data_IF_930211085128
#
_entry.id   IF_930211085128
#
_cell.length_a   1.000
_cell.length_b   1.000
_cell.length_c   1.000
_cell.angle_alpha   90.00
_cell.angle_beta   90.00
_cell.angle_gamma   90.00
#
_symmetry.space_group_name_H-M   'P 1'
#
loop_
_entity.id
_entity.type
_entity.pdbx_description
1 polymer ?
#
# COMPACT_ATOMS: atom_id res chain seq x y z
N UNK A 1 19.97 -79.37 11.94
CA UNK A 1 19.66 -78.26 11.13
C UNK A 1 21.07 -77.45 11.02
N UNK A 2 21.35 -77.46 10.12
CA UNK A 2 22.70 -76.55 9.12
C UNK A 2 21.80 -75.18 8.88
N UNK A 3 21.65 -74.37 9.78
CA UNK A 3 21.43 -72.88 9.44
C UNK A 3 22.21 -72.21 8.02
N UNK A 4 22.10 -72.09 7.03
CA UNK A 4 22.42 -71.49 6.29
C UNK A 4 22.12 -70.28 5.90
N UNK A 5 23.39 -68.84 6.18
CA UNK A 5 22.88 -67.58 6.32
C UNK A 5 23.44 -67.00 5.03
N UNK A 6 23.35 -65.97 4.25
CA UNK A 6 23.96 -65.31 3.39
C UNK A 6 23.42 -63.85 3.36
N UNK A 7 24.93 -63.03 3.29
CA UNK A 7 24.68 -61.37 3.80
C UNK A 7 25.07 -61.50 2.42
N UNK A 8 24.52 -60.39 1.92
CA UNK A 8 24.30 -59.97 -0.11
C UNK A 8 24.65 -57.84 0.43
N UNK A 9 25.75 -57.62 0.67
CA UNK A 9 25.80 -55.99 0.97
C UNK A 9 25.71 -55.69 -0.54
N UNK A 10 24.79 -54.49 -1.05
CA UNK A 10 24.68 -53.96 -2.04
C UNK A 10 25.35 -52.68 -2.16
N UNK A 11 25.98 -52.06 -2.53
CA UNK A 11 26.31 -50.60 -3.10
C UNK A 11 25.65 -49.96 -4.04
N UNK A 12 24.61 -49.23 -4.31
CA UNK A 12 24.26 -48.53 -5.22
C UNK A 12 24.86 -47.63 -5.67
N UNK A 13 25.64 -47.27 -6.04
CA UNK A 13 26.05 -46.02 -6.95
C UNK A 13 25.67 -45.56 -8.06
N UNK A 14 24.90 -43.92 -8.17
CA UNK A 14 23.86 -43.61 -8.85
C UNK A 14 24.97 -42.87 -9.49
N UNK A 15 25.60 -43.43 -11.02
CA UNK A 15 26.46 -42.79 -11.49
C UNK A 15 25.28 -42.31 -12.73
N UNK A 16 25.18 -40.90 -13.18
CA UNK A 16 24.15 -40.06 -14.02
C UNK A 16 25.60 -40.57 -15.56
N UNK A 17 25.68 -41.46 -15.54
CA UNK A 17 26.11 -41.91 -17.33
C UNK A 17 25.36 -40.76 -18.61
N UNK A 18 24.24 -40.61 -18.32
CA UNK A 18 23.42 -40.25 -19.57
C UNK A 18 22.49 -39.19 -18.92
N UNK A 19 22.66 -38.47 -18.00
CA UNK A 19 22.45 -37.44 -17.19
C UNK A 19 23.00 -35.99 -17.03
N UNK A 20 24.38 -36.34 -17.59
CA UNK A 20 24.88 -35.11 -17.35
C UNK A 20 24.48 -33.88 -18.18
N UNK A 21 23.70 -33.72 -19.13
CA UNK A 21 23.21 -32.93 -19.54
C UNK A 21 21.88 -32.04 -18.68
N UNK A 22 21.42 -32.72 -18.25
CA UNK A 22 19.80 -32.65 -17.00
C UNK A 22 21.07 -31.63 -15.61
N UNK A 23 22.03 -31.93 -14.94
CA UNK A 23 22.58 -31.37 -14.47
C UNK A 23 23.15 -30.09 -14.62
N UNK A 24 23.89 -29.85 -15.54
CA UNK A 24 24.47 -28.34 -16.29
C UNK A 24 23.32 -27.36 -16.48
N UNK A 25 21.88 -28.24 -16.78
CA UNK A 25 20.41 -27.03 -17.81
C UNK A 25 20.04 -27.34 -16.26
N UNK A 26 19.86 -27.71 -14.78
CA UNK A 26 19.54 -27.53 -13.98
C UNK A 26 20.59 -26.36 -12.68
N UNK A 27 21.90 -26.32 -12.84
CA UNK A 27 22.71 -25.50 -13.01
C UNK A 27 22.46 -23.95 -13.16
N UNK A 28 22.21 -24.00 -14.88
CA UNK A 28 22.25 -22.89 -15.64
C UNK A 28 20.57 -22.11 -15.42
N UNK A 29 19.74 -23.04 -15.31
CA UNK A 29 18.49 -22.80 -14.55
C UNK A 29 19.00 -21.92 -13.35
N UNK A 30 19.34 -22.70 -12.28
CA UNK A 30 19.26 -21.82 -10.73
C UNK A 30 20.38 -20.72 -10.86
N UNK A 31 21.09 -20.45 -12.27
CA UNK A 31 22.12 -19.19 -12.47
C UNK A 31 21.05 -18.26 -12.76
N UNK A 32 20.39 -18.83 -13.37
CA UNK A 32 18.95 -17.66 -14.37
C UNK A 32 18.14 -17.31 -13.10
N UNK A 33 17.69 -18.52 -12.51
CA UNK A 33 16.93 -17.71 -10.94
C UNK A 33 17.89 -16.83 -10.07
N UNK A 34 18.91 -16.84 -10.15
CA UNK A 34 19.18 -16.30 -8.89
C UNK A 34 20.03 -14.76 -9.68
N UNK A 35 19.60 -14.55 -11.14
CA UNK A 35 19.21 -13.23 -11.79
C UNK A 35 18.41 -12.42 -11.32
N UNK A 36 16.73 -13.36 -11.59
CA UNK A 36 15.89 -13.04 -11.93
C UNK A 36 15.66 -12.51 -10.29
N UNK A 37 16.10 -13.29 -9.05
CA UNK A 37 15.52 -12.72 -7.67
C UNK A 37 16.77 -11.29 -7.62
N UNK A 38 17.89 -11.74 -7.95
CA UNK A 38 18.44 -9.93 -7.97
C UNK A 38 17.75 -8.63 -8.77
N UNK A 39 17.27 -9.12 -9.88
CA UNK A 39 16.54 -7.97 -10.60
C UNK A 39 15.12 -7.71 -9.65
N UNK A 40 14.90 -8.98 -9.19
CA UNK A 40 13.36 -8.32 -8.40
C UNK A 40 13.67 -7.45 -7.07
N UNK A 41 14.59 -8.40 -6.13
CA UNK A 41 15.03 -7.36 -5.55
C UNK A 41 15.03 -6.04 -5.41
N UNK A 42 16.08 -5.55 -6.49
CA UNK A 42 16.59 -4.38 -6.95
C UNK A 42 14.75 -3.14 -7.60
N UNK A 43 14.47 -3.90 -7.89
CA UNK A 43 12.77 -3.72 -8.57
C UNK A 43 11.72 -3.20 -7.24
N UNK A 44 12.11 -3.75 -6.45
CA UNK A 44 11.41 -4.00 -4.93
C UNK A 44 12.07 -2.80 -4.15
N UNK A 45 13.37 -2.38 -4.15
CA UNK A 45 13.84 -1.37 -4.13
C UNK A 45 13.32 -0.08 -4.40
N UNK A 46 13.70 0.16 -5.46
CA UNK A 46 13.27 1.11 -6.17
C UNK A 46 11.62 1.92 -6.03
N UNK A 47 10.81 0.09 -6.11
CA UNK A 47 9.75 0.83 -6.02
C UNK A 47 9.36 1.31 -4.40
N UNK A 48 9.93 0.27 -3.92
CA UNK A 48 9.96 1.18 -2.12
C UNK A 48 10.34 2.87 -2.30
N UNK A 49 11.48 3.06 -2.69
CA UNK A 49 11.60 4.74 -2.80
C UNK A 49 10.89 5.43 -4.04
N UNK A 50 10.15 4.92 -4.61
CA UNK A 50 9.50 6.04 -5.65
C UNK A 50 8.20 6.12 -3.96
N UNK A 51 7.68 4.84 -3.38
CA UNK A 51 6.04 5.37 -2.80
C UNK A 51 6.88 5.99 -1.69
N UNK A 52 7.88 6.17 -1.55
CA UNK A 52 7.94 7.22 -0.26
C UNK A 52 8.32 8.57 -0.86
N UNK A 53 8.89 9.05 -1.86
CA UNK A 53 8.86 9.86 -2.60
C UNK A 53 7.47 10.57 -2.99
N UNK A 54 6.37 9.92 -3.47
CA UNK A 54 5.22 10.35 -4.09
C UNK A 54 4.55 10.37 -2.77
N UNK A 55 4.36 10.03 -1.97
CA UNK A 55 3.83 10.22 -0.41
C UNK A 55 3.93 11.38 0.76
N UNK A 56 5.59 11.86 0.35
CA UNK A 56 6.23 13.07 0.77
C UNK A 56 5.91 14.15 0.21
N UNK A 57 5.63 13.72 -1.35
CA UNK A 57 5.23 15.07 -2.44
C UNK A 57 4.68 15.35 -2.16
N UNK A 58 3.26 14.10 -2.27
CA UNK A 58 1.56 13.87 -1.98
C UNK A 58 1.23 15.02 -0.68
N UNK A 59 2.00 15.14 0.34
CA UNK A 59 1.90 15.57 1.62
C UNK A 59 1.52 17.26 1.52
N UNK A 60 2.81 17.66 0.56
CA UNK A 60 2.44 19.29 0.65
C UNK A 60 1.63 19.94 -0.28
N UNK A 61 1.21 19.23 -1.40
CA UNK A 61 0.24 19.69 -2.62
C UNK A 61 -1.53 19.28 -1.65
N UNK A 62 -1.60 18.22 -1.14
CA UNK A 62 -3.01 17.52 -0.45
C UNK A 62 -3.07 18.68 0.70
N UNK A 63 -1.95 18.88 1.34
CA UNK A 63 -2.81 20.48 2.36
C UNK A 63 -2.83 21.66 1.85
N UNK A 64 -2.07 22.05 0.95
CA UNK A 64 -2.63 22.76 0.08
C UNK A 64 -4.19 22.99 -1.23
N UNK A 65 -4.38 21.54 -1.30
CA UNK A 65 -5.68 21.54 -2.20
C UNK A 65 -6.39 21.45 -0.67
N UNK A 66 -6.76 21.03 0.40
CA UNK A 66 -7.52 20.81 1.59
C UNK A 66 -7.71 22.68 2.08
N UNK A 67 -6.81 23.25 1.86
CA UNK A 67 -6.65 24.78 2.09
C UNK A 67 -7.60 25.63 1.38
N UNK A 68 -7.63 25.57 0.37
CA UNK A 68 -8.58 26.26 -1.02
C UNK A 68 -9.63 25.14 -1.14
N UNK A 69 -10.23 24.23 -0.58
CA UNK A 69 -11.24 23.47 -0.23
C UNK A 69 -12.02 23.84 0.66
N UNK A 70 -11.29 24.22 1.32
CA UNK A 70 -12.25 24.77 2.95
C UNK A 70 -12.69 26.60 2.27
N UNK A 71 -11.45 27.12 1.92
CA UNK A 71 -12.01 28.63 1.33
C UNK A 71 -13.57 28.27 0.76
N UNK A 72 -12.97 27.34 -0.47
CA UNK A 72 -14.76 27.34 -1.17
C UNK A 72 -15.50 26.75 -0.23
N UNK A 73 -15.49 25.97 0.38
CA UNK A 73 -16.76 25.25 1.16
C UNK A 73 -17.45 26.97 1.85
N UNK A 74 -16.55 27.83 2.89
CA UNK A 74 -16.70 28.77 3.37
C UNK A 74 -17.45 29.87 2.43
N UNK A 75 -16.88 29.95 1.00
CA UNK A 75 -17.85 30.84 0.08
C UNK A 75 -18.44 30.45 -0.31
N UNK A 76 -18.96 29.07 -0.08
CA UNK A 76 -20.19 28.54 -0.81
C UNK A 76 -21.24 28.78 0.23
N UNK A 77 -20.56 28.36 1.50
CA UNK A 77 -22.12 28.92 2.89
C UNK A 77 -22.50 30.52 2.64
N UNK A 78 -21.53 31.40 2.41
CA UNK A 78 -21.76 33.03 2.65
C UNK A 78 -22.67 32.93 1.16
N UNK A 79 -22.61 32.73 -0.17
CA UNK A 79 -23.48 32.27 -1.05
C UNK A 79 -24.71 31.75 -0.16
N UNK A 80 -24.60 30.74 -0.25
CA UNK A 80 -26.18 30.28 0.55
C UNK A 80 -26.72 30.95 1.30
N UNK A 81 -26.07 31.69 2.61
CA UNK A 81 -26.66 32.13 3.71
C UNK A 81 -27.26 33.75 3.03
N UNK A 82 -26.90 34.37 1.70
CA UNK A 82 -27.47 35.49 0.92
C UNK A 82 -28.55 35.39 0.26
N UNK A 83 -28.16 34.01 -0.48
CA UNK A 83 -29.99 33.08 -0.78
C UNK A 83 -30.57 33.23 -0.31
N UNK A 84 -30.21 32.75 0.77
CA UNK A 84 -31.51 32.66 2.10
C UNK A 84 -31.83 33.75 2.56
N UNK A 85 -31.17 34.80 2.56
CA UNK A 85 -31.53 35.97 3.32
C UNK A 85 -32.25 36.72 1.85
N UNK A 86 -32.17 36.58 0.60
CA UNK A 86 -32.75 37.31 -0.64
C UNK A 86 -34.01 36.72 -0.65
N UNK A 87 -34.36 35.30 -0.64
CA UNK A 87 -35.35 34.40 -0.41
C UNK A 87 -36.18 34.88 0.68
N UNK A 88 -36.22 35.11 1.35
CA UNK A 88 -36.75 35.55 2.80
C UNK A 88 -37.31 36.70 2.53
N UNK A 89 -36.61 37.95 1.84
CA UNK A 89 -37.02 39.31 1.71
C UNK A 89 -37.67 39.12 0.15
N UNK A 90 -38.44 37.91 -0.34
CA UNK A 90 -39.31 37.90 -1.86
C UNK A 90 -38.27 38.34 -2.71
N UNK A 91 -36.95 38.71 -2.73
CA UNK A 91 -36.19 39.08 -3.86
C UNK A 91 -35.83 37.98 -4.69
N UNK A 92 -35.65 36.86 -4.23
CA UNK A 92 -35.42 35.70 -5.17
C UNK A 92 -36.10 34.37 -4.97
N UNK A 93 -36.01 33.52 -6.17
CA UNK A 93 -36.96 32.62 -6.01
C UNK A 93 -36.59 31.40 -5.35
N UNK A 94 -37.10 30.12 -5.74
CA UNK A 94 -36.75 29.54 -4.30
C UNK A 94 -35.56 28.69 -5.22
N UNK A 95 -35.66 28.53 -6.75
CA UNK A 95 -34.35 27.31 -7.44
C UNK A 95 -33.08 28.43 -7.18
N UNK A 96 -32.94 29.81 -7.19
CA UNK A 96 -31.99 30.14 -6.59
C UNK A 96 -31.32 29.73 -5.02
N UNK A 97 -32.30 29.67 -4.38
CA UNK A 97 -31.68 29.00 -2.79
C UNK A 97 -31.53 27.83 -3.06
N UNK A 98 -31.95 26.97 -3.89
CA UNK A 98 -31.57 25.44 -3.86
C UNK A 98 -30.84 25.16 -4.86
N UNK A 99 -30.31 26.35 -5.26
CA UNK A 99 -28.73 25.91 -6.74
C UNK A 99 -27.43 26.28 -5.36
N UNK A 100 -27.67 27.08 -4.78
CA UNK A 100 -27.04 27.88 -3.57
C UNK A 100 -27.07 26.76 -2.76
N UNK A 101 -27.37 26.00 -1.95
CA UNK A 101 -28.12 24.72 -1.44
C UNK A 101 -26.58 23.60 -1.78
N UNK A 102 -27.10 23.23 -2.84
CA UNK A 102 -26.50 22.20 -3.49
C UNK A 102 -25.04 22.50 -4.02
N UNK A 103 -24.38 23.91 -4.24
CA UNK A 103 -23.36 24.28 -4.32
C UNK A 103 -22.18 24.01 -3.48
N UNK A 104 -23.38 24.44 -1.98
CA UNK A 104 -22.60 24.20 -0.63
C UNK A 104 -22.23 22.95 -0.39
N UNK A 105 -23.33 22.35 -0.35
CA UNK A 105 -23.35 19.98 -0.34
C UNK A 105 -22.23 19.90 -1.24
N UNK A 106 -22.05 20.48 -2.51
CA UNK A 106 -21.00 19.27 -3.16
C UNK A 106 -19.84 20.04 -2.79
N UNK A 107 -19.37 21.61 -2.67
CA UNK A 107 -18.15 21.69 -2.21
C UNK A 107 -17.67 21.07 -0.49
N UNK A 108 -18.87 21.20 0.40
CA UNK A 108 -18.58 20.23 1.56
C UNK A 108 -18.00 18.43 1.43
N UNK A 109 -18.56 18.03 0.31
CA UNK A 109 -18.46 16.62 -0.25
C UNK A 109 -16.73 16.70 -1.08
N UNK A 110 -16.51 17.73 -1.32
CA UNK A 110 -15.32 17.58 -2.30
C UNK A 110 -14.06 17.80 -1.10
N UNK A 111 -14.13 18.81 0.05
CA UNK A 111 -13.70 18.71 1.08
C UNK A 111 -13.42 17.41 1.98
N UNK A 112 -14.41 17.30 2.21
CA UNK A 112 -14.32 15.30 2.64
C UNK A 112 -13.34 14.61 2.08
N UNK A 113 -13.37 14.65 0.72
CA UNK A 113 -12.85 13.88 -0.37
C UNK A 113 -11.22 14.29 0.02
N UNK A 114 -11.26 15.20 -0.20
CA UNK A 114 -9.86 15.69 0.07
C UNK A 114 -8.96 15.39 1.14
N UNK A 115 -9.75 15.31 2.54
CA UNK A 115 -9.57 14.95 3.21
C UNK A 115 -9.25 13.23 3.71
N UNK A 116 -9.76 12.80 3.18
CA UNK A 116 -9.72 11.30 3.14
C UNK A 116 -9.10 10.82 1.88
N UNK A 117 -8.15 11.62 0.78
CA UNK A 117 -7.25 11.47 0.33
C UNK A 117 -5.71 11.64 0.86
N UNK A 118 -5.92 12.87 1.60
CA UNK A 118 -4.88 12.83 2.51
C UNK A 118 -4.37 11.81 3.58
N UNK A 119 -5.39 11.62 4.60
CA UNK A 119 -5.38 10.56 5.48
C UNK A 119 -4.53 9.08 4.64
N UNK A 120 -5.21 8.76 3.69
CA UNK A 120 -4.93 7.38 2.86
C UNK A 120 -3.25 7.41 2.53
N UNK A 121 -2.68 8.90 2.04
CA UNK A 121 -1.28 9.25 1.88
C UNK A 121 -0.46 9.04 3.01
N UNK A 122 -1.45 9.63 4.12
CA UNK A 122 -0.62 9.65 5.11
C UNK A 122 -0.19 8.02 5.63
N UNK A 123 -1.36 7.32 5.88
CA UNK A 123 -1.57 5.56 5.41
C UNK A 123 -0.28 5.25 5.43
N UNK A 124 -0.56 5.10 3.72
CA UNK A 124 0.38 4.60 2.36
C UNK A 124 1.87 4.98 2.81
N UNK A 125 2.07 6.13 3.30
CA UNK A 125 3.63 6.81 3.46
C UNK A 125 4.12 6.02 4.61
N UNK A 126 3.17 5.68 5.83
CA UNK A 126 3.63 5.08 7.13
C UNK A 126 3.90 3.50 6.76
N UNK A 127 3.36 3.13 5.85
CA UNK A 127 3.25 1.42 5.60
C UNK A 127 4.25 1.38 4.86
N UNK A 128 4.63 2.19 3.51
CA UNK A 128 6.09 2.59 3.03
C UNK A 128 7.66 2.66 3.36
N UNK A 129 7.25 3.28 4.66
CA UNK A 129 8.46 3.69 5.87
C UNK A 129 8.70 2.08 6.57
N UNK A 130 7.57 0.99 6.50
CA UNK A 130 7.88 -0.30 7.36
C UNK A 130 7.19 -0.02 8.67
N UNK A 131 6.03 1.26 9.00
CA UNK A 131 5.03 1.32 9.92
C UNK A 131 4.37 -0.21 10.53
N UNK A 132 4.00 0.20 11.89
CA UNK A 132 3.13 -0.87 12.01
C UNK A 132 3.72 -1.97 12.35
N UNK A 133 5.23 -2.63 11.59
CA UNK A 133 6.01 -3.90 12.21
C UNK A 133 6.62 -3.19 14.11
N UNK A 134 5.36 -3.84 14.79
CA UNK A 134 6.35 -3.94 16.20
C UNK A 134 7.05 -5.06 16.36
N UNK A 135 7.67 -5.36 16.62
CA UNK A 135 9.03 -6.47 17.11
C UNK A 135 7.85 -6.67 18.23
N UNK A 136 7.51 -8.19 18.40
CA UNK A 136 6.90 -8.65 19.37
C UNK A 136 7.83 -9.52 20.27
N UNK A 137 8.71 -8.18 21.00
CA UNK A 137 9.34 -8.67 22.17
C UNK A 137 8.25 -9.44 22.98
N UNK A 138 9.26 -10.93 22.94
CA UNK A 138 8.26 -12.31 24.00
C UNK A 138 8.45 -11.39 25.40
N UNK A 139 7.73 -11.70 26.19
CA UNK A 139 7.25 -11.05 26.94
C UNK A 139 8.22 -11.71 27.83
N UNK A 140 9.14 -11.10 28.79
CA UNK A 140 10.31 -11.56 29.25
C UNK A 140 10.54 -12.69 30.42
N UNK A 141 9.34 -13.20 30.61
CA UNK A 141 9.26 -14.58 31.47
C UNK A 141 8.55 -16.07 30.70
N UNK A 142 9.07 -16.02 29.41
CA UNK A 142 8.73 -17.30 28.63
C UNK A 142 9.49 -18.25 29.72
N UNK A 143 8.81 -19.23 30.35
CA UNK A 143 9.72 -20.34 31.02
C UNK A 143 10.38 -21.28 30.13
N UNK A 144 9.92 -21.41 28.87
CA UNK A 144 10.88 -22.09 27.57
C UNK A 144 12.37 -22.07 27.28
N UNK A 145 12.89 -20.80 27.87
CA UNK A 145 13.86 -19.97 27.40
C UNK A 145 15.31 -20.46 28.49
N UNK A 146 15.02 -21.41 29.06
CA UNK A 146 15.44 -21.92 30.14
C UNK A 146 15.99 -23.20 30.13
#
# INVERSE_FOLDING_TARGET
GSGAWSFMPRITLPLPIFGGGALRANLDRAEVQKRIEIANYERAIQSAFREVADGLAGKGTLDAQIRSETQRVDASRNAYALAEQRFKAGEDDNLALLEAQRTLYGSQQALVRSKLVRLSNLINLYKALGGGWTEFAAPPDDPLTR
#
